data_IF_519765828438
#
_entry.id   IF_519765828438
#
_cell.length_a   1.000
_cell.length_b   1.000
_cell.length_c   1.000
_cell.angle_alpha   90.00
_cell.angle_beta   90.00
_cell.angle_gamma   90.00
#
_symmetry.space_group_name_H-M   'P 1'
#
loop_
_entity.id
_entity.type
_entity.pdbx_description
1 polymer ?
#
# COMPACT_ATOMS: atom_id res chain seq x y z
N UNK A 1 11.58 -24.00 -17.47
CA UNK A 1 10.81 -23.63 -16.15
C UNK A 1 9.64 -23.21 -16.29
N UNK A 2 8.35 -22.97 -16.06
CA UNK A 2 7.41 -22.72 -15.73
C UNK A 2 7.73 -21.16 -14.81
N UNK A 3 7.19 -20.12 -15.91
CA UNK A 3 7.40 -18.47 -15.32
C UNK A 3 6.38 -18.83 -14.49
N UNK A 4 7.08 -17.61 -13.33
CA UNK A 4 6.03 -17.30 -12.35
C UNK A 4 4.82 -16.58 -13.05
N UNK A 5 3.50 -16.93 -12.37
CA UNK A 5 2.12 -15.49 -12.74
C UNK A 5 2.28 -14.55 -12.94
N UNK A 6 1.95 -14.01 -13.61
CA UNK A 6 1.80 -12.04 -13.60
C UNK A 6 1.25 -11.29 -12.77
N UNK A 7 0.01 -12.59 -12.40
CA UNK A 7 -0.79 -11.55 -11.24
C UNK A 7 -1.33 -13.34 -10.07
N UNK A 8 -1.54 -12.69 -9.14
CA UNK A 8 -1.96 -13.85 -8.13
C UNK A 8 -3.08 -13.99 -7.25
N UNK A 9 -4.20 -13.99 -7.22
CA UNK A 9 -5.34 -13.34 -6.29
C UNK A 9 -5.41 -14.10 -4.76
N UNK A 10 -5.70 -12.72 -3.71
CA UNK A 10 -6.03 -13.17 -2.50
C UNK A 10 -6.21 -14.57 -1.88
N UNK A 11 -7.36 -15.58 -3.11
CA UNK A 11 -7.27 -16.88 -2.40
C UNK A 11 -6.67 -17.48 -3.07
N UNK A 12 -4.98 -17.10 -3.28
CA UNK A 12 -4.29 -17.88 -4.42
C UNK A 12 -2.72 -18.10 -3.42
N UNK A 13 -2.78 -16.96 -2.60
CA UNK A 13 -1.31 -15.96 -1.82
C UNK A 13 -1.78 -15.89 -0.59
N UNK A 14 -0.72 -16.76 -0.25
CA UNK A 14 -0.37 -16.75 1.60
C UNK A 14 0.83 -16.39 2.07
N UNK A 15 1.56 -16.19 3.23
CA UNK A 15 2.39 -15.85 3.72
C UNK A 15 3.56 -16.47 3.16
N UNK A 16 3.53 -17.74 2.52
CA UNK A 16 4.98 -18.22 1.96
C UNK A 16 4.96 -17.67 0.55
N UNK A 17 4.31 -16.58 0.37
CA UNK A 17 4.34 -16.10 -0.95
C UNK A 17 5.06 -15.18 -1.52
N UNK A 18 5.96 -14.33 0.03
CA UNK A 18 6.36 -13.04 0.40
C UNK A 18 7.28 -12.64 -0.88
N UNK A 19 7.90 -13.17 -0.73
CA UNK A 19 9.49 -13.29 -2.67
C UNK A 19 8.26 -13.35 -3.73
N UNK A 20 7.12 -13.07 -4.26
CA UNK A 20 6.19 -12.99 -5.16
C UNK A 20 5.24 -12.13 -5.31
N UNK A 21 4.41 -11.96 -4.03
CA UNK A 21 3.27 -10.96 -4.28
C UNK A 21 4.01 -9.48 -3.04
N UNK A 22 5.16 -9.73 -2.01
CA UNK A 22 5.48 -8.66 -1.73
C UNK A 22 4.45 -9.02 -0.06
N UNK A 23 5.17 -8.14 0.66
CA UNK A 23 4.77 -8.37 3.00
C UNK A 23 3.17 -8.07 2.20
N UNK A 24 2.94 -7.08 1.69
CA UNK A 24 1.41 -6.70 1.89
C UNK A 24 0.17 -7.55 1.18
N UNK A 25 0.64 -8.21 0.21
CA UNK A 25 0.01 -9.41 -0.54
C UNK A 25 0.06 -10.15 -0.09
N UNK A 26 1.09 -10.72 0.76
CA UNK A 26 0.97 -12.29 1.60
C UNK A 26 0.12 -12.05 2.77
N UNK A 27 -0.20 -10.96 3.29
CA UNK A 27 -0.63 -11.05 4.58
C UNK A 27 -1.97 -10.60 4.04
N UNK A 28 -2.51 -9.81 3.13
CA UNK A 28 -3.88 -9.54 2.63
C UNK A 28 -4.27 -10.88 2.28
N UNK A 29 -3.56 -11.48 1.56
CA UNK A 29 -4.06 -13.11 0.94
C UNK A 29 -4.39 -14.33 1.65
N UNK A 30 -3.16 -14.04 2.85
CA UNK A 30 -3.34 -15.07 4.24
C UNK A 30 -4.75 -14.15 4.64
N UNK A 31 -5.27 -13.57 5.21
CA UNK A 31 -5.93 -12.92 5.90
C UNK A 31 -7.57 -12.89 5.08
N UNK A 32 -7.69 -13.02 3.61
CA UNK A 32 -8.57 -13.55 2.77
C UNK A 32 -8.70 -14.63 2.73
N UNK A 33 -7.73 -15.91 3.02
CA UNK A 33 -8.18 -17.49 2.69
C UNK A 33 -8.15 -17.55 4.29
N UNK A 34 -8.14 -17.38 5.69
CA UNK A 34 -7.88 -18.18 6.39
C UNK A 34 -8.62 -17.32 7.47
N UNK A 35 -9.10 -16.07 7.22
CA UNK A 35 -9.49 -15.52 8.55
C UNK A 35 -10.86 -14.92 8.34
N UNK A 36 -11.54 -14.93 6.37
CA UNK A 36 -12.75 -14.40 6.03
C UNK A 36 -13.37 -15.09 7.10
N UNK A 37 -14.02 -16.75 7.17
CA UNK A 37 -14.67 -17.13 7.60
C UNK A 37 -14.66 -16.89 9.02
N UNK A 38 -14.05 -16.56 9.85
CA UNK A 38 -14.42 -16.41 11.45
C UNK A 38 -14.39 -14.65 11.28
N UNK A 39 -14.70 -13.89 10.17
CA UNK A 39 -15.61 -12.77 10.47
C UNK A 39 -14.24 -11.51 9.79
N UNK A 40 -12.77 -12.10 9.60
CA UNK A 40 -12.07 -10.74 8.94
C UNK A 40 -12.64 -10.45 7.66
N UNK A 41 -13.34 -8.93 7.38
CA UNK A 41 -13.67 -9.08 5.96
C UNK A 41 -12.45 -8.18 5.44
N UNK A 42 -11.38 -8.46 3.97
CA UNK A 42 -10.52 -8.24 2.88
C UNK A 42 -11.36 -7.40 2.34
N UNK A 43 -11.15 -6.82 1.49
CA UNK A 43 -11.56 -6.25 -0.06
C UNK A 43 -11.20 -7.25 -1.30
N UNK A 44 -11.40 -7.69 -1.89
CA UNK A 44 -11.11 -8.82 -3.02
C UNK A 44 -9.86 -8.02 -3.81
N UNK A 45 -9.35 -8.71 -4.01
CA UNK A 45 -8.05 -8.14 -5.23
C UNK A 45 -6.90 -9.36 -5.50
N UNK A 46 -6.03 -9.05 -6.42
CA UNK A 46 -4.81 -9.40 -6.86
C UNK A 46 -4.01 -8.69 -6.70
N UNK A 47 -2.41 -9.44 -6.41
CA UNK A 47 -1.10 -8.80 -6.92
C UNK A 47 -0.62 -8.93 -8.29
N UNK A 48 0.08 -8.05 -9.30
CA UNK A 48 1.18 -8.26 -9.72
C UNK A 48 1.63 -8.39 -9.26
N UNK A 49 2.43 -9.80 -9.58
CA UNK A 49 3.53 -10.12 -8.87
C UNK A 49 5.17 -9.53 -9.24
N UNK A 50 6.49 -10.09 -8.14
CA UNK A 50 7.77 -9.90 -8.85
C UNK A 50 7.97 -9.84 -9.96
N UNK A 51 7.56 -11.32 -10.55
CA UNK A 51 7.27 -11.93 -12.29
C UNK A 51 7.17 -10.30 -13.24
N UNK A 52 6.16 -9.83 -13.16
CA UNK A 52 5.69 -8.95 -13.94
C UNK A 52 6.59 -7.88 -13.70
N UNK A 53 7.62 -7.60 -12.52
CA UNK A 53 8.15 -6.58 -12.54
C UNK A 53 9.69 -6.80 -12.85
N UNK A 54 10.28 -8.12 -12.72
CA UNK A 54 11.42 -8.89 -13.99
C UNK A 54 11.22 -8.69 -14.95
N UNK A 55 9.46 -9.09 -15.80
CA UNK A 55 9.61 -8.89 -17.22
C UNK A 55 9.49 -7.38 -17.87
N UNK A 56 9.26 -6.37 -16.74
CA UNK A 56 9.21 -4.75 -17.14
C UNK A 56 10.87 -4.19 -17.51
N UNK A 57 11.15 -4.84 -16.39
CA UNK A 57 12.85 -4.37 -16.03
C UNK A 57 14.13 -4.66 -16.91
N UNK A 58 13.74 -6.25 -17.74
CA UNK A 58 14.60 -6.99 -18.81
C UNK A 58 14.03 -6.70 -19.78
N UNK A 59 13.07 -5.69 -19.99
CA UNK A 59 12.54 -5.30 -21.59
C UNK A 59 13.40 -4.43 -21.90
N UNK A 60 13.39 -4.37 -23.17
CA UNK A 60 14.34 -3.46 -24.06
C UNK A 60 13.40 -2.37 -24.17
N UNK A 61 14.56 -1.11 -24.08
CA UNK A 61 14.00 0.00 -24.48
C UNK A 61 13.99 0.70 -25.64
N UNK A 62 12.75 0.89 -26.31
CA UNK A 62 12.79 1.37 -27.25
C UNK A 62 13.56 3.01 -27.83
N UNK A 63 14.17 2.89 -28.50
CA UNK A 63 14.84 3.95 -29.28
C UNK A 63 13.81 5.46 -28.98
N UNK A 64 12.68 5.51 -29.15
CA UNK A 64 11.80 6.82 -28.81
C UNK A 64 11.81 6.90 -27.53
N UNK A 65 11.65 5.76 -26.27
CA UNK A 65 11.96 6.75 -25.40
C UNK A 65 12.77 7.42 -24.83
N UNK A 66 13.90 7.21 -25.12
CA UNK A 66 15.13 8.54 -24.52
C UNK A 66 14.80 9.54 -25.45
N UNK A 67 13.88 10.23 -26.34
CA UNK A 67 12.95 11.67 -26.42
C UNK A 67 12.64 12.12 -25.44
N UNK A 68 12.30 11.28 -24.40
CA UNK A 68 11.18 12.05 -23.09
C UNK A 68 12.06 11.22 -21.99
N UNK A 69 12.78 11.12 -21.94
CA UNK A 69 13.53 10.61 -20.61
C UNK A 69 14.43 11.76 -20.41
N UNK A 70 13.75 12.59 -19.06
CA UNK A 70 14.47 13.47 -18.55
C UNK A 70 15.47 12.93 -17.70
N UNK A 71 16.62 14.22 -17.64
CA UNK A 71 17.48 14.31 -16.31
C UNK A 71 18.07 15.77 -15.69
N UNK A 72 18.38 15.15 -15.11
CA UNK A 72 19.43 16.96 -14.40
C UNK A 72 20.36 16.57 -15.04
N UNK A 73 21.06 18.24 -15.13
CA UNK A 73 22.53 18.24 -16.02
C UNK A 73 23.64 17.61 -15.25
N UNK A 74 23.74 17.19 -13.99
CA UNK A 74 24.14 16.67 -13.27
C UNK A 74 24.82 15.15 -13.32
N UNK A 75 23.85 14.84 -14.12
CA UNK A 75 23.86 13.23 -14.31
C UNK A 75 23.58 12.50 -16.17
N UNK A 76 24.07 14.03 -16.82
CA UNK A 76 23.81 14.26 -18.09
C UNK A 76 24.89 13.13 -19.00
N UNK A 77 25.84 12.85 -18.27
CA UNK A 77 27.02 11.20 -18.80
C UNK A 77 26.22 10.10 -18.68
N UNK A 78 25.63 9.93 -17.15
CA UNK A 78 24.96 8.73 -16.83
C UNK A 78 23.81 8.15 -17.63
N UNK A 79 22.95 10.15 -18.35
CA UNK A 79 22.21 9.49 -19.38
C UNK A 79 22.81 8.67 -21.15
N UNK A 80 24.20 9.67 -21.30
CA UNK A 80 24.42 9.20 -22.17
C UNK A 80 24.71 7.64 -22.38
N UNK A 81 25.68 7.43 -21.44
CA UNK A 81 26.09 6.01 -20.78
C UNK A 81 24.90 5.30 -21.20
N UNK A 82 23.77 5.60 -20.48
CA UNK A 82 22.31 4.77 -20.30
C UNK A 82 21.68 4.51 -21.76
N UNK A 83 21.72 5.33 -22.47
CA UNK A 83 21.06 5.60 -24.05
C UNK A 83 21.93 3.69 -24.99
N UNK A 84 23.90 3.58 -24.51
CA UNK A 84 24.03 2.58 -24.58
C UNK A 84 23.65 1.22 -24.62
N UNK A 85 22.71 1.29 -23.43
CA UNK A 85 22.33 0.14 -23.28
C UNK A 85 21.01 -0.78 -24.01
N UNK A 86 20.53 -1.81 -23.36
CA UNK A 86 19.54 -2.22 -24.60
C UNK A 86 18.47 -2.30 -23.54
N UNK A 87 18.29 -3.05 -22.18
CA UNK A 87 17.78 -3.65 -21.54
C UNK A 87 17.04 -2.35 -20.49
N UNK A 88 15.76 -2.15 -19.56
CA UNK A 88 15.55 -1.13 -18.49
C UNK A 88 16.74 -1.41 -17.59
N UNK A 89 16.73 -2.78 -17.17
CA UNK A 89 17.66 -3.25 -16.41
C UNK A 89 18.86 -2.89 -15.84
N UNK A 90 19.52 -2.84 -17.32
CA UNK A 90 21.01 -2.48 -17.75
C UNK A 90 21.10 -0.65 -17.53
N UNK A 91 20.37 0.41 -18.12
CA UNK A 91 20.07 1.44 -18.17
C UNK A 91 20.23 1.95 -16.35
N UNK A 92 19.23 0.82 -15.38
CA UNK A 92 19.12 1.19 -13.95
C UNK A 92 20.30 1.13 -13.40
N UNK A 93 20.93 0.15 -13.53
CA UNK A 93 22.42 -0.22 -13.20
C UNK A 93 23.39 0.66 -13.64
N UNK A 94 23.43 1.21 -14.68
CA UNK A 94 24.35 2.65 -15.11
C UNK A 94 23.62 4.04 -13.95
N UNK A 95 22.31 3.87 -13.95
CA UNK A 95 22.03 5.10 -12.96
C UNK A 95 22.63 5.12 -12.11
N UNK A 96 22.61 3.56 -11.18
CA UNK A 96 22.56 3.32 -9.45
C UNK A 96 24.33 3.74 -9.18
N UNK A 97 25.36 3.33 -10.77
CA UNK A 97 26.49 2.98 -10.32
C UNK A 97 27.33 4.06 -9.70
N UNK A 98 28.19 3.32 -8.71
CA UNK A 98 29.01 4.82 -7.66
C UNK A 98 27.95 5.60 -6.94
N UNK A 99 26.51 5.26 -6.25
CA UNK A 99 26.00 6.07 -5.67
C UNK A 99 26.32 5.91 -4.41
N UNK A 100 26.35 7.49 -3.88
CA UNK A 100 26.47 7.48 -2.68
C UNK A 100 25.63 8.45 -1.68
N UNK A 101 25.13 7.36 -0.72
CA UNK A 101 23.82 7.54 0.09
C UNK A 101 24.14 9.58 0.95
N UNK A 102 25.48 9.40 0.72
CA UNK A 102 25.83 10.61 1.61
C UNK A 102 25.89 11.86 1.08
N UNK A 103 26.02 12.04 -0.48
CA UNK A 103 25.52 12.91 -1.58
C UNK A 103 24.32 12.93 -1.93
N UNK A 104 23.89 13.70 -1.18
CA UNK A 104 21.94 13.65 -1.32
C UNK A 104 21.94 14.62 -2.61
N UNK A 105 22.65 15.31 -3.36
CA UNK A 105 22.23 16.36 -4.33
C UNK A 105 22.65 15.49 -5.41
N UNK A 106 23.85 14.43 -5.60
CA UNK A 106 24.09 13.55 -6.95
C UNK A 106 23.10 12.00 -6.71
N UNK A 107 22.69 11.58 -5.47
CA UNK A 107 21.83 10.98 -5.30
C UNK A 107 19.99 11.13 -5.91
N UNK A 108 19.83 12.74 -5.77
CA UNK A 108 18.43 13.11 -6.10
C UNK A 108 18.60 12.74 -7.41
N UNK A 109 19.38 13.17 -8.16
CA UNK A 109 19.65 13.77 -9.72
C UNK A 109 19.46 12.24 -10.79
N UNK A 110 20.58 10.87 -9.91
CA UNK A 110 20.74 9.79 -10.05
C UNK A 110 19.10 9.43 -10.05
N UNK A 111 18.39 9.17 -8.64
CA UNK A 111 17.16 8.76 -8.52
C UNK A 111 15.56 9.70 -9.71
N UNK A 112 16.04 11.24 -10.31
CA UNK A 112 15.39 11.92 -11.03
C UNK A 112 15.30 11.16 -12.56
N UNK A 113 16.47 10.50 -12.74
CA UNK A 113 17.09 10.12 -13.89
C UNK A 113 16.10 8.47 -13.87
N UNK A 114 16.63 8.05 -13.05
CA UNK A 114 15.76 6.29 -13.22
C UNK A 114 14.47 6.46 -13.05
N UNK A 115 13.76 7.05 -12.03
CA UNK A 115 12.46 7.34 -12.02
C UNK A 115 11.88 7.84 -13.79
N UNK A 116 12.77 8.48 -14.18
CA UNK A 116 12.31 9.37 -15.62
C UNK A 116 12.01 7.87 -16.74
N UNK A 117 13.39 7.55 -16.75
CA UNK A 117 13.55 5.69 -17.29
C UNK A 117 12.44 4.69 -17.22
N UNK A 118 12.06 4.88 -15.70
CA UNK A 118 10.99 3.70 -15.97
C UNK A 118 9.26 4.23 -16.16
N UNK A 119 9.90 5.45 -16.04
CA UNK A 119 8.02 6.20 -16.32
C UNK A 119 7.94 6.22 -17.73
N UNK A 120 8.84 6.48 -18.70
CA UNK A 120 8.98 6.19 -20.16
C UNK A 120 9.26 5.45 -20.70
N UNK A 121 9.77 4.14 -20.05
CA UNK A 121 9.64 2.94 -20.80
C UNK A 121 8.25 2.31 -20.80
N UNK A 122 7.97 1.61 -22.52
CA UNK A 122 6.46 1.45 -22.44
C UNK A 122 5.93 -0.19 -21.30
N UNK A 123 5.30 -0.10 -20.87
CA UNK A 123 5.28 -1.39 -20.18
C UNK A 123 4.36 -2.36 -21.11
N UNK A 124 5.28 -3.99 -21.21
CA UNK A 124 5.39 -4.67 -22.10
C UNK A 124 3.56 -5.40 -22.07
N UNK A 125 3.29 -5.87 -23.45
CA UNK A 125 1.72 -6.21 -23.51
C UNK A 125 1.96 -7.59 -23.17
N UNK A 126 2.31 -8.46 -22.20
CA UNK A 126 2.25 -9.10 -21.46
C UNK A 126 1.70 -9.14 -19.96
N UNK A 127 1.99 -7.73 -19.61
CA UNK A 127 1.82 -7.46 -18.19
C UNK A 127 0.36 -6.48 -18.42
N UNK A 128 0.31 -5.58 -19.91
CA UNK A 128 -1.11 -4.81 -19.91
C UNK A 128 -2.46 -6.01 -19.91
N UNK A 129 -2.07 -6.98 -20.79
CA UNK A 129 -3.01 -8.00 -21.01
C UNK A 129 -3.28 -9.18 -19.40
N UNK A 130 -2.22 -9.11 -18.97
CA UNK A 130 -2.65 -9.64 -17.37
C UNK A 130 -3.19 -8.87 -16.87
N UNK A 131 -3.12 -7.33 -16.46
CA UNK A 131 -3.69 -6.16 -15.88
C UNK A 131 -4.94 -5.87 -16.53
N UNK A 132 -5.67 -6.09 -17.68
CA UNK A 132 -6.88 -6.06 -18.05
C UNK A 132 -7.66 -7.02 -17.96
N UNK A 133 -7.23 -8.66 -17.54
CA UNK A 133 -7.73 -9.74 -17.68
C UNK A 133 -8.41 -9.47 -15.96
N UNK A 134 -7.06 -9.44 -15.39
CA UNK A 134 -7.76 -9.49 -13.40
C UNK A 134 -8.40 -8.42 -13.51
N UNK A 135 -8.23 -7.54 -13.67
CA UNK A 135 -9.29 -6.07 -13.66
C UNK A 135 -10.80 -6.48 -14.21
N UNK A 136 -10.40 -6.60 -15.36
CA UNK A 136 -12.06 -7.05 -15.73
C UNK A 136 -12.84 -8.43 -15.24
N UNK A 137 -11.91 -9.43 -14.43
CA UNK A 137 -12.53 -10.08 -13.73
C UNK A 137 -12.96 -9.62 -12.22
N UNK A 138 -12.49 -8.71 -11.80
CA UNK A 138 -12.77 -7.66 -10.84
C UNK A 138 -13.93 -6.80 -10.99
N UNK A 139 -13.96 -6.25 -12.28
CA UNK A 139 -15.62 -5.61 -12.79
C UNK A 139 -16.85 -6.60 -12.56
N UNK A 140 -16.56 -7.79 -13.02
CA UNK A 140 -17.22 -9.03 -12.72
C UNK A 140 -17.71 -9.42 -11.86
N UNK A 141 -17.17 -8.85 -10.67
CA UNK A 141 -17.13 -9.50 -9.33
C UNK A 141 -17.91 -8.46 -8.60
N UNK A 142 -17.92 -6.99 -9.00
CA UNK A 142 -18.53 -5.98 -8.30
C UNK A 142 -19.41 -4.80 -9.52
N UNK A 143 -18.83 -4.44 -10.05
CA UNK A 143 -18.97 -3.22 -10.79
C UNK A 143 -18.34 -2.77 -12.29
N UNK A 144 -18.89 -2.72 -13.13
CA UNK A 144 -18.68 -1.91 -14.33
C UNK A 144 -17.21 -0.96 -14.34
N UNK A 145 -16.14 -0.87 -14.13
CA UNK A 145 -15.45 0.04 -13.90
C UNK A 145 -15.47 0.48 -12.23
N UNK A 146 -15.16 -1.17 -11.54
CA UNK A 146 -15.16 -0.76 -10.11
C UNK A 146 -13.58 0.29 -9.50
N UNK A 147 -13.93 1.17 -8.64
CA UNK A 147 -12.63 1.81 -8.40
C UNK A 147 -11.69 0.44 -7.68
N UNK A 148 -10.51 0.79 -7.50
CA UNK A 148 -8.95 0.39 -7.05
C UNK A 148 -8.15 0.86 -5.88
N UNK A 149 -7.96 0.32 -5.20
CA UNK A 149 -6.01 0.62 -4.52
C UNK A 149 -5.32 0.38 -5.50
N UNK A 150 -4.26 1.15 -5.91
CA UNK A 150 -3.07 0.16 -6.55
C UNK A 150 -2.03 0.48 -4.97
N UNK A 151 -1.47 -0.27 -5.14
CA UNK A 151 -0.63 -0.28 -3.78
C UNK A 151 0.55 -1.01 -3.71
N UNK A 152 2.21 -0.34 -3.60
CA UNK A 152 2.93 -1.69 -3.66
C UNK A 152 3.41 -2.15 -2.61
N UNK A 153 4.39 -3.17 -2.84
CA UNK A 153 4.25 -4.26 -1.95
C UNK A 153 5.47 -5.09 -2.25
N UNK A 154 6.54 -4.07 -1.53
CA UNK A 154 7.59 -4.81 -1.69
C UNK A 154 8.06 -6.14 -0.91
N UNK A 155 9.05 -6.87 -1.59
CA UNK A 155 9.67 -8.44 -1.24
C UNK A 155 10.14 -7.98 0.20
N UNK A 156 10.69 -6.79 0.82
CA UNK A 156 11.51 -5.76 1.86
C UNK A 156 10.43 -5.35 2.86
N UNK A 157 9.53 -5.06 2.58
CA UNK A 157 8.74 -3.79 3.21
C UNK A 157 8.14 -3.99 4.39
N UNK A 158 7.73 -5.46 4.60
CA UNK A 158 7.04 -5.67 6.21
C UNK A 158 8.32 -6.87 6.78
N UNK A 159 9.27 -6.72 6.49
CA UNK A 159 10.43 -7.68 7.41
C UNK A 159 10.67 -6.79 8.61
N UNK A 160 11.05 -7.70 9.97
CA UNK A 160 11.29 -7.40 10.83
C UNK A 160 12.10 -6.71 11.50
N UNK A 161 12.82 -6.40 10.98
CA UNK A 161 14.79 -5.86 10.98
C UNK A 161 14.55 -4.97 10.01
N UNK A 162 14.03 -4.47 9.25
CA UNK A 162 13.90 -3.23 8.03
C UNK A 162 12.30 -2.47 8.06
N UNK A 163 12.05 -1.68 8.41
CA UNK A 163 10.55 -0.47 8.17
C UNK A 163 10.95 -0.01 6.95
N UNK A 164 10.54 -0.39 5.84
CA UNK A 164 10.38 -0.14 4.96
C UNK A 164 8.48 0.80 4.65
N UNK A 165 8.34 0.96 5.89
CA UNK A 165 6.85 1.82 6.24
C UNK A 165 7.10 3.08 5.16
N UNK A 166 6.03 3.63 4.52
CA UNK A 166 5.79 4.74 3.81
C UNK A 166 6.76 5.27 2.99
N UNK A 167 7.85 4.38 2.44
CA UNK A 167 8.38 4.44 1.32
C UNK A 167 7.99 4.68 -0.36
N UNK A 168 7.13 3.77 -0.46
CA UNK A 168 6.52 3.44 -1.58
C UNK A 168 5.25 4.07 -1.65
N UNK A 169 4.68 4.35 -3.19
CA UNK A 169 3.73 5.03 -3.20
C UNK A 169 2.16 3.96 -2.78
N UNK A 170 1.07 4.43 -3.29
CA UNK A 170 0.09 3.69 -3.08
C UNK A 170 -1.00 5.02 -3.30
N UNK A 171 -1.85 4.27 -4.80
CA UNK A 171 -2.80 5.30 -5.48
C UNK A 171 -4.21 5.07 -4.77
N UNK A 172 -5.18 5.74 -4.32
CA UNK A 172 -6.69 5.10 -4.31
C UNK A 172 -7.43 6.45 -5.34
N UNK A 173 -8.68 5.77 -5.29
CA UNK A 173 -9.93 5.71 -6.03
C UNK A 173 -9.47 6.06 -7.92
N UNK A 174 -8.45 4.97 -8.22
CA UNK A 174 -8.07 3.81 -9.71
C UNK A 174 -8.75 3.95 -10.22
N UNK A 175 -9.83 3.64 -11.56
CA UNK A 175 -10.50 2.92 -11.96
C UNK A 175 -10.08 3.20 -13.34
N UNK A 176 -10.07 1.87 -14.26
CA UNK A 176 -10.11 1.30 -15.89
C UNK A 176 -8.80 1.46 -15.97
N UNK A 177 -8.03 -0.26 -16.54
CA UNK A 177 -7.26 -0.27 -17.17
C UNK A 177 -5.96 -0.06 -17.42
N UNK A 178 -5.81 1.36 -17.81
CA UNK A 178 -4.79 2.39 -18.34
C UNK A 178 -4.38 2.95 -17.33
N UNK A 179 -5.19 3.42 -16.46
CA UNK A 179 -4.79 4.23 -15.20
C UNK A 179 -4.33 2.86 -13.93
N UNK A 180 -4.50 1.89 -13.94
CA UNK A 180 -3.96 1.11 -13.34
C UNK A 180 -2.46 0.76 -13.85
N UNK A 181 -2.33 0.40 -14.78
CA UNK A 181 -1.30 0.12 -15.69
C UNK A 181 -0.33 1.44 -15.39
N UNK A 182 -0.27 2.57 -15.66
CA UNK A 182 0.14 3.88 -15.08
C UNK A 182 0.30 3.87 -13.57
N UNK A 183 -0.44 4.01 -12.60
CA UNK A 183 -0.49 3.14 -11.63
C UNK A 183 0.69 2.43 -11.14
N UNK A 184 0.77 1.11 -11.46
CA UNK A 184 1.33 0.19 -11.47
C UNK A 184 2.80 0.67 -11.86
N UNK A 185 3.18 1.40 -13.08
CA UNK A 185 4.24 1.79 -13.68
C UNK A 185 5.08 2.60 -12.51
N UNK A 186 4.15 3.70 -11.56
CA UNK A 186 4.46 4.59 -10.66
C UNK A 186 5.32 4.21 -9.91
N UNK A 187 3.92 3.12 -8.95
CA UNK A 187 4.82 2.28 -8.02
C UNK A 187 6.08 1.26 -7.62
N UNK A 188 6.39 1.45 -9.39
CA UNK A 188 7.59 0.19 -9.77
C UNK A 188 8.45 1.69 -9.64
N UNK A 189 8.54 2.62 -10.21
CA UNK A 189 9.19 4.31 -10.12
C UNK A 189 9.52 4.72 -8.84
N UNK A 190 8.51 4.20 -8.15
CA UNK A 190 8.76 4.73 -6.35
C UNK A 190 10.12 3.89 -5.92
N UNK A 191 10.62 2.92 -6.01
CA UNK A 191 11.52 2.17 -5.80
C UNK A 191 13.11 2.49 -6.22
N UNK A 192 13.12 3.59 -6.79
CA UNK A 192 13.83 4.51 -7.41
C UNK A 192 13.83 6.19 -6.69
N UNK A 193 13.12 6.21 -5.66
CA UNK A 193 12.96 7.33 -4.87
C UNK A 193 14.84 7.65 -4.38
N UNK A 194 15.23 8.89 -3.84
CA UNK A 194 16.15 9.14 -3.12
C UNK A 194 16.15 8.47 -2.12
N UNK A 195 15.13 8.36 -1.45
CA UNK A 195 14.88 7.80 0.26
C UNK A 195 15.04 6.29 0.04
N UNK A 196 14.66 5.65 -1.36
CA UNK A 196 14.44 4.29 -1.53
C UNK A 196 15.48 3.41 -1.98
N UNK A 197 16.49 4.51 -2.60
CA UNK A 197 18.25 4.24 -3.09
C UNK A 197 18.93 4.16 -2.31
N UNK A 198 18.85 5.32 -0.94
CA UNK A 198 19.53 5.60 -0.23
C UNK A 198 19.25 4.61 1.23
N UNK A 199 18.38 3.91 1.27
CA UNK A 199 18.27 3.02 2.35
C UNK A 199 19.00 1.68 1.93
N UNK A 200 18.57 1.33 0.56
CA UNK A 200 19.30 0.02 0.08
C UNK A 200 20.63 0.71 0.29
N UNK A 201 21.05 1.20 -0.02
CA UNK A 201 23.00 1.53 0.10
C UNK A 201 23.40 1.71 1.22
N UNK A 202 22.39 2.19 2.51
CA UNK A 202 23.05 2.38 3.82
C UNK A 202 22.82 0.96 4.48
N UNK A 203 22.02 -0.24 4.01
CA UNK A 203 21.84 -1.42 4.41
C UNK A 203 22.90 -2.39 3.43
N UNK A 204 23.67 -1.91 2.95
CA UNK A 204 24.57 -2.67 2.27
C UNK A 204 23.88 -3.57 0.61
N UNK A 205 22.63 -3.29 0.56
CA UNK A 205 22.02 -3.55 -0.53
C UNK A 205 21.92 -2.86 -1.50
N UNK A 206 21.68 -4.13 -2.72
CA UNK A 206 21.86 -3.15 -4.41
C UNK A 206 20.36 -2.78 -4.69
N UNK A 207 19.72 -1.64 -4.73
CA UNK A 207 18.11 -1.28 -5.14
C UNK A 207 17.49 -2.52 -6.06
N UNK A 208 18.55 -2.85 -7.18
CA UNK A 208 17.63 -4.17 -8.01
C UNK A 208 18.13 -4.84 -7.63
N UNK A 209 18.46 -5.81 -6.62
CA UNK A 209 18.58 -6.57 -5.75
C UNK A 209 16.92 -6.91 -5.27
N UNK A 210 16.64 -6.18 -4.97
CA UNK A 210 14.88 -6.30 -4.19
C UNK A 210 14.11 -6.06 -5.39
N UNK A 211 13.22 -6.99 -5.20
CA UNK A 211 11.66 -6.84 -6.41
C UNK A 211 10.16 -6.18 -5.77
N UNK A 212 9.85 -5.38 -6.07
CA UNK A 212 8.14 -4.88 -5.77
C UNK A 212 7.71 -5.57 -6.38
N UNK A 213 6.52 -6.38 -5.85
CA UNK A 213 4.81 -6.80 -6.13
C UNK A 213 4.23 -5.56 -5.97
N UNK A 214 2.99 -5.27 -6.31
CA UNK A 214 1.63 -4.38 -6.57
C UNK A 214 0.27 -4.49 -6.31
N UNK A 215 -0.44 -4.62 -5.51
CA UNK A 215 -1.25 -5.16 -5.02
C UNK A 215 -2.60 -4.63 -5.56
N UNK A 216 -3.57 -4.77 -6.57
CA UNK A 216 -4.99 -4.14 -6.74
C UNK A 216 -6.04 -4.69 -6.04
N UNK A 217 -6.46 -3.97 -5.40
CA UNK A 217 -7.69 -4.53 -4.66
C UNK A 217 -9.01 -3.36 -4.76
N UNK A 218 -10.25 -3.81 -4.63
CA UNK A 218 -11.09 -2.94 -4.38
C UNK A 218 -11.46 -2.18 -3.61
N UNK A 219 -11.46 -0.78 -3.78
CA UNK A 219 -12.08 0.20 -2.68
C UNK A 219 -12.98 0.33 -1.91
N UNK A 220 -12.71 0.78 -0.64
CA UNK A 220 -13.45 0.61 0.55
C UNK A 220 -14.20 1.90 0.47
N UNK A 221 -15.36 2.47 0.08
CA UNK A 221 -15.20 3.87 -0.14
C UNK A 221 -15.60 4.88 0.89
N UNK A 222 -14.27 4.80 1.98
CA UNK A 222 -14.13 5.38 3.17
C UNK A 222 -14.64 7.07 3.16
N UNK A 223 -14.24 7.45 1.72
CA UNK A 223 -14.51 8.63 1.76
C UNK A 223 -15.76 9.49 1.77
N UNK A 224 -16.78 8.53 1.92
CA UNK A 224 -18.41 8.16 2.43
C UNK A 224 -18.34 7.24 3.74
N UNK A 225 -17.65 7.30 4.42
CA UNK A 225 -17.50 6.63 5.51
C UNK A 225 -16.48 6.98 6.52
N UNK A 226 -15.91 6.28 7.06
CA UNK A 226 -14.56 6.24 8.25
C UNK A 226 -13.68 5.67 7.58
N UNK A 227 -12.55 5.69 8.53
CA UNK A 227 -11.05 4.65 8.34
C UNK A 227 -9.95 4.92 9.42
N UNK A 228 -8.95 4.37 9.94
CA UNK A 228 -8.27 4.22 10.45
C UNK A 228 -7.00 3.41 10.45
N UNK A 229 -6.65 3.55 11.84
CA UNK A 229 -5.72 2.45 12.16
C UNK A 229 -6.20 1.74 13.71
N UNK A 230 -5.47 1.05 14.31
CA UNK A 230 -5.73 0.07 15.14
C UNK A 230 -4.65 -0.56 15.35
N UNK A 231 -4.45 -0.75 16.58
CA UNK A 231 -3.17 -1.65 17.35
C UNK A 231 -4.07 -2.70 18.22
N UNK A 232 -3.81 -3.94 18.51
CA UNK A 232 -3.65 -4.88 19.42
C UNK A 232 -2.81 -4.68 20.41
N UNK A 233 -2.55 -3.76 20.75
CA UNK A 233 -1.31 -3.03 22.06
C UNK A 233 -1.41 -1.64 22.57
N UNK A 234 -1.39 -1.37 23.33
CA UNK A 234 -1.50 0.10 23.62
C UNK A 234 -0.36 0.73 22.83
N UNK A 235 0.09 1.68 21.83
CA UNK A 235 1.16 2.21 21.48
C UNK A 235 2.05 2.93 22.59
N UNK A 236 1.37 3.21 23.36
CA UNK A 236 2.33 4.24 23.95
C UNK A 236 3.08 3.42 25.30
N UNK A 237 2.05 3.03 25.65
CA UNK A 237 2.43 2.21 27.20
C UNK A 237 2.71 0.54 26.97
N UNK A 238 2.83 -0.38 25.42
CA UNK A 238 3.16 -1.55 25.54
C UNK A 238 2.00 -2.25 26.14
N UNK A 239 1.06 -1.96 26.57
CA UNK A 239 -0.25 -3.05 27.49
C UNK A 239 -0.94 -3.89 26.25
N UNK A 240 -0.56 -5.07 26.72
CA UNK A 240 -1.32 -6.15 25.99
C UNK A 240 -2.45 -6.56 25.78
N UNK A 241 -2.82 -6.11 27.10
CA UNK A 241 -4.52 -6.27 27.16
C UNK A 241 -5.62 -5.83 26.35
N UNK A 242 -5.36 -4.55 26.06
CA UNK A 242 -6.40 -3.54 24.95
C UNK A 242 -5.87 -3.60 23.37
N UNK A 243 -6.82 -3.04 22.37
CA UNK A 243 -7.07 -2.63 21.45
C UNK A 243 -7.51 -1.32 21.77
N UNK A 244 -6.36 -0.64 21.10
CA UNK A 244 -6.33 0.90 20.36
C UNK A 244 -7.07 0.98 19.20
N UNK A 245 -8.32 1.73 18.68
CA UNK A 245 -8.58 2.29 17.65
C UNK A 245 -8.48 3.78 17.17
N UNK A 246 -8.01 4.01 16.42
CA UNK A 246 -8.71 5.26 15.57
C UNK A 246 -9.09 5.42 14.55
N UNK A 247 -9.97 6.47 14.69
CA UNK A 247 -11.00 7.03 13.79
C UNK A 247 -11.16 8.36 12.97
N UNK A 248 -11.46 8.25 11.52
CA UNK A 248 -11.47 9.87 11.29
C UNK A 248 -12.50 9.56 9.95
N UNK A 249 -13.01 10.69 9.44
CA UNK A 249 -14.08 10.59 8.42
C UNK A 249 -13.30 10.60 7.25
N UNK A 250 -13.19 9.63 6.28
CA UNK A 250 -12.68 10.00 4.66
C UNK A 250 -11.80 8.53 4.81
N UNK A 251 -10.92 8.73 3.54
CA UNK A 251 -9.73 7.86 3.24
C UNK A 251 -8.80 8.01 4.44
N UNK A 252 -8.32 6.93 5.07
CA UNK A 252 -6.85 6.23 5.95
C UNK A 252 -5.74 6.94 5.72
N UNK A 253 -5.55 8.20 4.62
CA UNK A 253 -4.00 8.81 4.86
C UNK A 253 -4.07 9.52 5.36
N UNK A 254 -5.01 10.54 5.77
CA UNK A 254 -4.62 11.66 6.97
C UNK A 254 -4.48 10.52 8.10
N UNK A 255 -5.14 9.82 8.46
CA UNK A 255 -4.79 9.41 9.88
C UNK A 255 -3.52 8.62 9.57
N UNK A 256 -3.45 7.78 9.16
CA UNK A 256 -1.93 6.80 8.91
C UNK A 256 -0.95 8.26 8.62
N UNK A 257 -0.59 9.32 8.27
CA UNK A 257 0.24 10.24 8.41
C UNK A 257 0.18 11.51 9.57
N UNK A 258 -0.55 11.21 10.60
CA UNK A 258 -1.02 11.85 11.47
C UNK A 258 -1.42 13.18 11.53
N UNK A 259 -1.85 13.37 10.44
CA UNK A 259 -2.26 14.44 9.51
C UNK A 259 -3.68 15.52 10.85
N UNK A 260 -4.42 14.45 10.71
CA UNK A 260 -6.06 14.85 12.16
C UNK A 260 -5.67 14.01 13.12
N UNK A 261 -6.45 14.72 13.92
CA UNK A 261 -6.18 13.90 15.28
C UNK A 261 -7.83 13.30 15.43
N UNK A 262 -7.88 11.70 15.25
CA UNK A 262 -8.68 11.12 15.48
C UNK A 262 -9.56 10.99 16.71
N UNK A 263 -10.78 10.13 16.42
CA UNK A 263 -11.50 9.66 17.80
C UNK A 263 -11.01 8.71 17.78
N UNK A 264 -10.44 8.59 19.58
CA UNK A 264 -9.96 6.84 19.90
C UNK A 264 -10.91 6.19 20.63
N UNK A 265 -10.68 4.95 20.62
CA UNK A 265 -11.58 3.76 21.33
C UNK A 265 -10.58 2.87 22.22
N UNK A 266 -10.51 2.45 23.48
CA UNK A 266 -10.06 1.61 23.82
C UNK A 266 -10.38 0.69 24.40
N UNK A 267 -10.43 -0.74 23.95
CA UNK A 267 -11.26 -1.55 24.00
C UNK A 267 -10.36 -2.58 24.58
N UNK A 268 -11.28 -3.59 26.01
CA UNK A 268 -10.38 -4.23 26.73
C UNK A 268 -11.01 -6.20 26.25
N UNK A 269 -9.45 -6.44 25.59
CA UNK A 269 -9.52 -7.65 25.30
C UNK A 269 -10.36 -8.72 25.67
N UNK A 270 -10.17 -9.12 27.10
CA UNK A 270 -10.61 -10.09 28.09
C UNK A 270 -12.04 -9.98 28.15
N UNK A 271 -12.34 -8.57 28.12
CA UNK A 271 -14.18 -8.55 28.37
C UNK A 271 -14.51 -8.40 26.82
N UNK A 272 -14.26 -8.07 25.97
CA UNK A 272 -14.78 -8.92 24.40
C UNK A 272 -15.13 -10.45 24.44
N UNK A 273 -13.63 -11.20 25.21
CA UNK A 273 -13.61 -12.48 24.87
C UNK A 273 -14.77 -13.12 25.53
N UNK A 274 -15.15 -12.25 26.95
CA UNK A 274 -16.27 -12.70 27.56
C UNK A 274 -17.73 -12.45 27.10
N UNK A 275 -17.41 -11.79 25.93
CA UNK A 275 -19.60 -11.07 25.33
C UNK A 275 -19.32 -9.77 26.59
N UNK A 276 -18.70 -9.49 27.07
CA UNK A 276 -18.95 -8.13 27.76
C UNK A 276 -18.89 -7.02 26.86
N UNK A 277 -19.41 -5.68 27.74
CA UNK A 277 -19.64 -4.35 26.95
C UNK A 277 -17.71 -3.77 27.25
N UNK A 278 -16.96 -4.28 26.07
CA UNK A 278 -15.36 -3.93 26.21
C UNK A 278 -15.15 -2.54 26.02
N UNK A 279 -15.77 -1.83 25.72
CA UNK A 279 -14.95 -0.19 25.28
C UNK A 279 -14.92 0.21 26.44
N UNK A 280 -13.07 0.42 26.78
CA UNK A 280 -13.20 0.94 28.29
C UNK A 280 -12.59 2.46 28.59
N UNK A 281 -12.17 3.36 27.58
CA UNK A 281 -12.00 4.27 26.77
C UNK A 281 -12.16 4.97 25.67
N UNK A 282 -12.37 6.29 25.57
CA UNK A 282 -13.00 6.88 24.57
C UNK A 282 -12.46 8.29 24.14
N UNK A 283 -11.99 8.96 23.12
CA UNK A 283 -11.75 10.07 22.98
C UNK A 283 -12.45 10.88 21.76
N UNK A 284 -12.63 11.93 22.15
CA UNK A 284 -13.34 12.47 20.87
C UNK A 284 -12.30 13.59 20.27
N UNK A 285 -11.81 12.99 18.96
CA UNK A 285 -10.62 13.85 18.10
C UNK A 285 -11.34 15.20 17.47
N UNK A 286 -10.25 15.93 17.20
CA UNK A 286 -10.77 17.11 16.39
C UNK A 286 -11.35 16.90 14.94
N UNK A 287 -10.95 16.34 14.16
CA UNK A 287 -11.24 15.53 13.24
C UNK A 287 -11.63 16.40 11.85
N UNK A 288 -10.56 17.61 11.57
CA UNK A 288 -10.65 18.89 11.20
C UNK A 288 -11.02 18.79 9.67
N UNK A 289 -10.23 17.93 9.12
CA UNK A 289 -10.03 17.21 7.49
C UNK A 289 -10.46 15.88 7.38
N UNK A 290 -11.08 15.41 6.17
CA UNK A 290 -11.10 14.52 5.42
C UNK A 290 -10.62 14.30 4.17
N UNK A 291 -10.19 13.19 3.73
CA UNK A 291 -9.62 13.35 2.45
C UNK A 291 -10.84 12.56 1.62
N UNK A 292 -11.21 12.87 0.21
CA UNK A 292 -11.96 12.41 -0.28
C UNK A 292 -11.85 12.13 -2.12
N UNK A 293 -12.84 11.49 -2.89
CA UNK A 293 -12.57 11.81 -4.25
C UNK A 293 -12.39 13.03 -4.41
N UNK A 294 -12.13 13.48 -5.72
CA UNK A 294 -12.42 14.15 -5.84
C UNK A 294 -13.52 14.44 -6.81
N UNK A 295 -13.96 15.59 -6.67
CA UNK A 295 -15.77 15.52 -7.80
C UNK A 295 -15.52 15.67 -9.25
N UNK A 296 -14.43 16.67 -9.62
CA UNK A 296 -14.36 16.89 -11.05
C UNK A 296 -13.02 16.23 -11.70
N UNK A 297 -12.18 15.79 -10.77
CA UNK A 297 -10.73 15.07 -11.46
C UNK A 297 -11.12 13.83 -11.22
N UNK A 298 -11.51 12.67 -12.46
CA UNK A 298 -11.28 11.62 -12.05
C UNK A 298 -10.13 10.74 -11.76
N UNK A 299 -10.23 9.59 -10.85
CA UNK A 299 -8.97 9.66 -9.98
C UNK A 299 -8.39 9.76 -9.52
N UNK A 300 -8.40 10.81 -8.83
CA UNK A 300 -7.80 12.20 -8.04
C UNK A 300 -8.64 11.88 -6.75
N UNK A 301 -7.99 12.24 -5.61
CA UNK A 301 -8.12 12.52 -4.34
C UNK A 301 -8.12 14.12 -3.81
N UNK A 302 -8.62 15.10 -2.63
CA UNK A 302 -9.02 15.73 -2.09
C UNK A 302 -8.75 15.79 -0.44
N UNK A 303 -8.56 16.77 0.15
CA UNK A 303 -8.51 17.03 1.47
C UNK A 303 -9.93 18.22 1.35
N UNK A 304 -11.35 18.00 2.07
CA UNK A 304 -11.51 18.91 2.79
C UNK A 304 -11.85 19.24 4.24
N UNK A 305 -12.35 20.13 4.43
CA UNK A 305 -12.98 20.38 5.67
C UNK A 305 -13.97 19.72 6.03
N UNK A 306 -14.30 19.12 7.72
CA UNK A 306 -15.04 18.48 7.96
C UNK A 306 -15.83 19.21 8.70
N UNK A 307 -17.44 18.89 7.95
CA UNK A 307 -18.34 19.60 8.70
C UNK A 307 -18.21 20.39 10.20
N UNK A 308 -18.76 21.70 10.57
CA UNK A 308 -18.42 21.22 12.09
C UNK A 308 -19.16 20.27 13.13
N UNK A 309 -20.71 20.12 13.41
CA UNK A 309 -21.59 19.32 13.58
C UNK A 309 -20.74 17.86 13.56
N UNK A 310 -20.47 17.56 12.44
CA UNK A 310 -19.84 15.95 12.29
C UNK A 310 -18.74 15.87 12.98
N UNK A 311 -17.69 16.63 13.41
CA UNK A 311 -16.55 17.06 14.33
C UNK A 311 -16.93 16.44 15.46
N UNK A 312 -18.14 16.98 15.99
CA UNK A 312 -18.63 16.64 17.47
C UNK A 312 -19.01 15.60 17.40
N UNK A 313 -19.46 14.49 16.32
CA UNK A 313 -19.97 13.22 16.55
C UNK A 313 -18.43 12.04 16.20
N UNK A 314 -18.93 10.65 17.12
CA UNK A 314 -18.22 9.50 16.69
C UNK A 314 -17.88 9.42 15.22
N UNK A 315 -17.27 9.21 14.65
CA UNK A 315 -17.19 8.30 13.35
C UNK A 315 -16.92 7.31 13.45
N UNK A 316 -17.14 6.48 14.54
CA UNK A 316 -17.09 5.04 14.23
C UNK A 316 -18.94 4.82 15.45
N UNK A 317 -19.78 4.25 15.06
CA UNK A 317 -20.49 3.31 16.54
C UNK A 317 -19.68 2.43 17.37
N UNK A 318 -20.53 2.21 18.32
CA UNK A 318 -20.34 1.57 19.65
C UNK A 318 -20.10 0.27 18.91
N UNK A 319 -21.19 -0.27 18.55
CA UNK A 319 -21.23 -1.81 17.43
C UNK A 319 -20.39 -2.26 16.39
N UNK A 320 -19.99 -0.90 15.73
CA UNK A 320 -18.84 -1.08 14.56
C UNK A 320 -17.16 -0.99 15.35
N UNK A 321 -16.98 -0.35 16.65
CA UNK A 321 -16.00 -0.44 17.58
C UNK A 321 -16.01 -1.42 18.09
N UNK A 322 -16.50 -2.31 18.33
CA UNK A 322 -16.44 -3.80 19.18
C UNK A 322 -16.37 -4.74 17.56
N UNK A 323 -17.55 -4.38 16.63
CA UNK A 323 -16.79 -5.13 15.31
C UNK A 323 -15.32 -5.13 14.82
N UNK A 324 -15.07 -4.11 14.81
CA UNK A 324 -13.33 -3.68 14.22
C UNK A 324 -12.56 -4.86 15.59
N UNK A 325 -12.98 -4.31 16.79
CA UNK A 325 -12.01 -5.10 17.82
C UNK A 325 -12.06 -6.42 17.69
N UNK A 326 -12.98 -7.09 16.95
CA UNK A 326 -13.04 -8.86 17.19
C UNK A 326 -12.42 -8.62 16.17
N UNK A 327 -12.51 -8.16 14.93
CA UNK A 327 -11.37 -8.65 13.84
C UNK A 327 -10.19 -8.48 14.35
N UNK A 328 -10.24 -7.45 14.63
CA UNK A 328 -8.14 -7.12 15.33
C UNK A 328 -7.91 -8.24 16.05
N UNK A 329 -8.52 -9.06 17.16
CA UNK A 329 -8.64 -9.70 17.79
C UNK A 329 -8.00 -11.04 17.26
N UNK A 330 -8.68 -11.34 16.64
CA UNK A 330 -8.88 -12.75 15.25
C UNK A 330 -7.53 -12.57 14.65
N UNK A 331 -7.13 -11.55 14.42
CA UNK A 331 -6.00 -11.18 13.65
C UNK A 331 -5.11 -11.36 14.44
N UNK A 332 -4.74 -10.80 15.33
CA UNK A 332 -3.52 -11.13 16.67
C UNK A 332 -3.90 -12.48 17.18
N UNK A 333 -4.41 -13.32 17.15
CA UNK A 333 -4.52 -14.77 17.58
C UNK A 333 -4.25 -15.61 16.43
N UNK A 334 -4.29 -15.22 15.40
CA UNK A 334 -4.12 -16.08 14.33
C UNK A 334 -2.08 -16.06 14.69
N UNK A 335 -1.99 -14.78 14.16
CA UNK A 335 -0.40 -14.05 13.63
C UNK A 335 0.25 -14.61 15.27
N UNK A 336 -0.08 -14.53 16.41
CA UNK A 336 0.43 -14.61 17.56
C UNK A 336 1.06 -13.96 17.88
N UNK A 337 1.06 -12.47 17.48
CA UNK A 337 2.10 -11.12 17.84
C UNK A 337 1.04 -9.88 17.86
N UNK A 338 1.34 -8.93 18.83
CA UNK A 338 0.82 -7.82 18.51
C UNK A 338 0.53 -7.15 16.81
N UNK A 339 -0.14 -6.82 16.26
CA UNK A 339 -0.70 -5.84 15.14
C UNK A 339 -0.98 -4.59 15.24
N UNK A 340 -0.17 -3.69 13.85
CA UNK A 340 -0.66 -2.58 13.27
C UNK A 340 -1.38 -3.04 11.96
N UNK A 341 -3.06 -2.27 12.23
CA UNK A 341 -4.02 -2.79 11.30
C UNK A 341 -4.61 -1.13 10.65
N UNK A 342 -4.77 -1.19 9.35
CA UNK A 342 -5.22 -0.39 8.71
C UNK A 342 -6.99 -0.63 8.01
N UNK A 343 -7.91 -0.41 8.40
CA UNK A 343 -9.34 -0.35 8.18
C UNK A 343 -9.95 0.50 7.52
N UNK A 344 -11.25 0.45 7.17
CA UNK A 344 -11.88 1.23 6.10
C UNK A 344 -13.19 0.84 6.59
N UNK A 345 -14.69 1.50 6.74
CA UNK A 345 -15.88 1.42 6.49
C UNK A 345 -16.43 2.08 4.88
N UNK A 346 -16.68 1.25 4.30
CA UNK A 346 -17.34 1.34 3.09
C UNK A 346 -19.08 1.88 3.42
N UNK A 347 -18.95 3.32 3.10
CA UNK A 347 -20.06 4.54 3.36
C UNK A 347 -21.18 4.03 2.46
N UNK A 348 -21.09 3.27 1.50
CA UNK A 348 -21.92 2.61 0.55
C UNK A 348 -22.60 1.12 0.97
N UNK A 349 -21.66 0.42 1.60
CA UNK A 349 -22.29 -0.65 1.94
C UNK A 349 -22.71 -1.03 3.44
N UNK A 350 -22.20 -0.11 4.12
CA UNK A 350 -21.68 0.14 5.52
C UNK A 350 -20.93 -0.80 6.07
N UNK A 351 -20.09 -1.92 5.06
CA UNK A 351 -19.48 -2.94 5.81
C UNK A 351 -17.80 -2.38 6.72
N UNK A 352 -17.32 -2.69 6.97
CA UNK A 352 -16.05 -2.66 7.65
C UNK A 352 -15.37 -3.58 7.30
N UNK A 353 -14.05 -3.21 6.80
CA UNK A 353 -12.89 -3.81 5.70
C UNK A 353 -11.37 -3.52 6.70
N UNK A 354 -10.77 -4.97 6.80
CA UNK A 354 -9.14 -4.52 6.93
C UNK A 354 -8.59 -4.48 5.78
N UNK A 355 -7.74 -3.28 5.66
CA UNK A 355 -7.26 -3.04 4.29
C UNK A 355 -5.64 -3.18 4.46
N UNK A 356 -5.38 -3.64 5.62
CA UNK A 356 -3.86 -4.14 5.68
C UNK A 356 -3.60 -4.05 7.30
N UNK A 357 -2.49 -5.34 7.64
CA UNK A 357 -2.25 -5.67 9.35
C UNK A 357 -0.58 -6.12 8.71
N UNK A 358 0.28 -5.67 10.06
CA UNK A 358 1.40 -6.07 9.35
C UNK A 358 1.80 -5.92 11.23
N UNK A 359 2.62 -6.89 11.73
CA UNK A 359 3.42 -7.00 12.81
C UNK A 359 3.77 -5.71 13.76
N UNK A 360 3.25 -5.49 14.83
CA UNK A 360 3.76 -4.12 15.99
C UNK A 360 5.24 -3.91 15.59
N UNK A 361 6.12 -3.31 15.77
CA UNK A 361 7.36 -3.06 15.30
C UNK A 361 8.11 -2.23 16.61
N UNK A 362 7.54 -1.73 17.32
CA UNK A 362 7.58 -0.56 18.23
C UNK A 362 7.94 -1.37 19.70
N UNK A 363 6.88 -2.39 20.49
CA UNK A 363 6.43 -3.07 21.78
C UNK A 363 6.89 -4.46 21.39
N UNK A 364 6.78 -4.83 20.56
CA UNK A 364 6.97 -6.29 19.75
C UNK A 364 8.39 -7.00 19.90
#
# INVERSE_FOLDING_TARGET
MQHAPLAQWFDQADMNDTSTVGGKGASLGEMFQKLTTIGVKVPNGFTLTTEAFQRFITADIPEATWKNVGAPEEVDDLRRAAIETTTLRDALEVCLRDADPTDHLNLNSRAALARSLVRETPVPESIKSAIAAEYGKLCEMYSPGVDVAVRSSATTEDSADASFAGQYESYLNVSGEQDIIEKWRRCVASMFTERAIGYHLEHNMHPLDSAIAVVVMKMARSDKGSSGVMFTIDPDSGHEGVIHIGSSYGLGELVVQGVVSPDTFTVWKEGLRQGKFPIVHRTLGSKDQMMVYHEEAANEVQSIAVPFEDRRRWSLSKEECVELARMALNIEDYFQRPMDIEWAKDGITEELYIVQARPETIHS
#
